data_IF_400239173828
#
_entry.id   IF_400239173828
#
_cell.length_a   1.000
_cell.length_b   1.000
_cell.length_c   1.000
_cell.angle_alpha   90.00
_cell.angle_beta   90.00
_cell.angle_gamma   90.00
#
_symmetry.space_group_name_H-M   'P 1'
#
loop_
_entity.id
_entity.type
_entity.pdbx_description
1 polymer ?
#
# COMPACT_ATOMS: atom_id res chain seq x y z
N UNK A 1 38.18 -48.28 4.56
CA UNK A 1 38.18 -46.82 5.01
C UNK A 1 36.24 -46.60 4.12
N UNK A 2 35.56 -45.98 5.07
CA UNK A 2 34.23 -46.38 4.64
C UNK A 2 33.90 -44.24 4.05
N UNK A 3 32.85 -44.35 3.08
CA UNK A 3 32.65 -43.16 2.68
C UNK A 3 32.32 -42.27 3.78
N UNK A 4 31.76 -42.41 5.06
CA UNK A 4 31.43 -41.66 6.23
C UNK A 4 32.57 -41.13 6.85
N UNK A 5 33.50 -41.04 6.93
CA UNK A 5 34.92 -40.89 7.40
C UNK A 5 35.51 -39.76 6.57
N UNK A 6 35.04 -39.80 5.27
CA UNK A 6 35.67 -38.67 4.25
C UNK A 6 34.74 -37.39 4.04
N UNK A 7 33.77 -37.82 4.78
CA UNK A 7 32.56 -36.63 4.68
C UNK A 7 32.58 -35.72 5.92
N UNK A 8 32.68 -36.79 6.82
CA UNK A 8 33.17 -35.97 8.08
C UNK A 8 34.66 -35.10 8.07
N UNK A 9 35.24 -35.65 7.37
CA UNK A 9 36.60 -34.69 7.36
C UNK A 9 36.51 -33.41 6.24
N UNK A 10 35.47 -33.65 5.67
CA UNK A 10 35.34 -32.05 4.32
C UNK A 10 34.45 -31.49 4.97
N UNK A 11 33.61 -31.98 5.62
CA UNK A 11 32.54 -30.99 6.42
C UNK A 11 32.33 -30.51 8.01
N UNK A 12 33.54 -31.06 8.78
CA UNK A 12 33.62 -30.72 10.03
C UNK A 12 34.11 -29.48 10.43
N UNK A 13 33.78 -28.62 9.64
CA UNK A 13 34.92 -27.04 9.74
C UNK A 13 33.45 -25.81 9.66
N UNK A 14 32.12 -26.17 8.89
CA UNK A 14 31.52 -24.87 9.13
C UNK A 14 30.47 -24.94 8.85
N UNK A 15 29.80 -25.06 10.22
CA UNK A 15 28.32 -24.97 10.46
C UNK A 15 27.87 -23.85 11.61
N UNK A 16 28.97 -23.24 12.23
CA UNK A 16 28.22 -22.41 12.89
C UNK A 16 28.12 -20.74 12.50
N UNK A 17 26.82 -20.50 11.72
CA UNK A 17 26.90 -18.50 11.52
C UNK A 17 27.30 -18.07 13.18
N UNK A 18 28.31 -17.40 13.15
CA UNK A 18 28.76 -16.49 14.33
C UNK A 18 27.99 -15.56 14.21
N UNK A 19 26.91 -15.58 14.42
CA UNK A 19 26.19 -13.92 14.98
C UNK A 19 27.17 -13.11 15.35
N UNK A 20 27.43 -12.25 14.07
CA UNK A 20 28.59 -11.36 14.69
C UNK A 20 27.88 -10.30 15.44
N UNK A 21 28.65 -10.50 16.57
CA UNK A 21 28.61 -9.44 17.80
C UNK A 21 28.18 -8.18 17.26
N UNK A 22 26.84 -7.89 16.91
CA UNK A 22 26.63 -5.98 16.76
C UNK A 22 27.07 -5.62 17.45
N UNK A 23 28.60 -5.20 17.60
CA UNK A 23 29.07 -3.77 18.89
C UNK A 23 28.07 -2.43 18.04
N UNK A 24 27.49 -1.89 18.80
CA UNK A 24 26.96 -0.66 18.52
C UNK A 24 28.26 0.60 18.02
N UNK A 25 28.23 0.54 16.80
CA UNK A 25 29.30 1.09 15.97
C UNK A 25 29.52 0.52 15.19
N UNK A 26 29.24 -0.94 14.40
CA UNK A 26 29.52 -1.10 13.06
C UNK A 26 28.49 -1.13 11.91
N UNK A 27 29.02 -0.19 11.32
CA UNK A 27 27.80 0.04 9.79
C UNK A 27 26.73 -1.46 9.47
N UNK A 28 25.37 -0.70 9.06
CA UNK A 28 24.32 -1.10 8.95
C UNK A 28 24.85 -1.60 7.68
N UNK A 29 24.62 -3.14 7.02
CA UNK A 29 25.16 -3.43 5.42
C UNK A 29 23.68 -4.00 5.36
N UNK A 30 22.64 -4.68 5.73
CA UNK A 30 21.45 -5.18 5.39
C UNK A 30 20.12 -4.62 6.30
N UNK A 31 19.06 -5.08 5.84
CA UNK A 31 17.47 -4.51 6.68
C UNK A 31 18.07 -5.48 8.00
N UNK A 32 17.77 -6.43 7.50
CA UNK A 32 18.46 -7.63 9.00
C UNK A 32 19.03 -7.40 10.05
N UNK A 33 20.23 -6.41 9.52
CA UNK A 33 20.88 -5.86 10.57
C UNK A 33 20.36 -5.10 11.53
N UNK A 34 20.09 -3.97 10.94
CA UNK A 34 19.24 -2.87 11.31
C UNK A 34 17.80 -3.52 11.91
N UNK A 35 17.03 -5.10 11.90
CA UNK A 35 15.91 -5.48 12.34
C UNK A 35 16.47 -5.89 13.67
N UNK A 36 17.97 -6.48 13.67
CA UNK A 36 18.52 -6.99 14.85
C UNK A 36 18.89 -6.00 16.26
N UNK A 37 19.06 -4.41 15.29
CA UNK A 37 19.13 -3.70 16.16
C UNK A 37 18.27 -2.91 17.09
N UNK A 38 17.10 -2.88 16.60
CA UNK A 38 15.64 -2.60 16.61
C UNK A 38 14.60 -3.19 17.47
N UNK A 39 13.60 -2.39 18.59
CA UNK A 39 12.75 -3.46 19.17
C UNK A 39 11.77 -4.23 18.28
N UNK A 40 10.89 -4.88 18.71
CA UNK A 40 9.91 -5.59 17.88
C UNK A 40 8.80 -5.07 16.88
N UNK A 41 8.77 -3.70 17.46
CA UNK A 41 7.77 -2.48 16.35
C UNK A 41 8.72 -1.60 16.37
N UNK A 42 9.08 -1.40 15.39
CA UNK A 42 10.09 -0.55 15.27
C UNK A 42 9.25 0.72 14.15
N UNK A 43 9.29 1.96 14.85
CA UNK A 43 8.75 2.71 14.63
C UNK A 43 9.51 3.86 13.49
N UNK A 44 9.42 4.62 12.57
CA UNK A 44 9.77 5.24 11.71
C UNK A 44 11.39 6.63 11.48
N UNK A 45 10.58 6.77 12.82
CA UNK A 45 11.84 7.51 13.71
C UNK A 45 13.29 6.85 14.22
N UNK A 46 12.96 5.57 15.06
CA UNK A 46 13.91 4.93 15.15
C UNK A 46 14.80 3.98 13.92
N UNK A 47 14.06 4.01 13.13
CA UNK A 47 14.75 3.89 11.76
C UNK A 47 15.45 4.50 11.24
N UNK A 48 15.39 5.45 11.19
CA UNK A 48 15.46 6.92 10.23
C UNK A 48 16.97 7.20 11.36
N UNK A 49 16.99 7.33 12.44
CA UNK A 49 18.39 7.28 13.38
C UNK A 49 19.39 6.30 13.13
N UNK A 50 19.23 5.23 13.01
CA UNK A 50 19.92 4.31 12.77
C UNK A 50 19.86 3.72 11.31
N UNK A 51 19.34 4.39 10.27
CA UNK A 51 19.51 3.97 9.02
C UNK A 51 21.12 4.60 8.73
N UNK A 52 21.92 4.64 7.88
CA UNK A 52 23.16 4.66 7.17
C UNK A 52 22.67 6.03 5.97
N UNK A 53 23.73 7.46 6.46
CA UNK A 53 23.30 8.58 6.03
C UNK A 53 23.47 8.72 4.49
N UNK A 54 24.78 7.48 4.38
CA UNK A 54 25.11 7.09 2.84
C UNK A 54 24.75 5.85 2.38
N UNK A 55 24.01 4.84 1.17
CA UNK A 55 24.25 3.83 0.79
C UNK A 55 22.75 3.11 1.59
N UNK A 56 21.75 4.24 1.45
CA UNK A 56 20.59 3.76 2.19
C UNK A 56 20.07 2.65 0.92
N UNK A 57 20.01 3.76 -0.47
CA UNK A 57 19.72 3.12 -1.57
C UNK A 57 20.70 1.06 -1.90
N UNK A 58 21.27 0.78 -1.08
CA UNK A 58 21.91 -0.61 -1.12
C UNK A 58 20.91 -1.38 -0.52
N UNK A 59 20.50 -0.65 0.74
CA UNK A 59 19.26 -1.44 1.61
C UNK A 59 18.16 -2.20 1.20
N UNK A 60 17.82 -0.84 -0.36
CA UNK A 60 16.58 -1.02 -0.60
C UNK A 60 16.28 -1.50 -1.85
N UNK A 61 17.68 -2.53 -2.23
CA UNK A 61 17.77 -3.45 -3.90
C UNK A 61 17.11 -4.53 -3.53
N UNK A 62 16.92 -4.78 -2.53
CA UNK A 62 15.67 -6.01 -2.39
C UNK A 62 14.60 -5.82 -1.08
N UNK A 63 13.48 -6.25 -1.31
CA UNK A 63 12.84 -6.39 -0.40
C UNK A 63 12.33 -7.56 0.17
N UNK A 64 13.01 -7.58 1.90
CA UNK A 64 12.80 -8.67 2.71
C UNK A 64 11.66 -9.60 2.64
N UNK A 65 11.67 -10.91 2.51
CA UNK A 65 10.71 -11.89 3.17
C UNK A 65 10.15 -11.62 4.54
N UNK A 66 10.65 -11.16 5.46
CA UNK A 66 10.31 -11.28 6.80
C UNK A 66 9.05 -9.93 6.96
N UNK A 67 8.08 -10.26 7.48
CA UNK A 67 7.41 -9.12 7.62
C UNK A 67 7.69 -7.63 8.63
N UNK A 68 8.49 -8.55 9.80
CA UNK A 68 9.19 -7.03 10.21
C UNK A 68 10.29 -6.29 9.22
N UNK A 69 11.00 -7.44 8.38
CA UNK A 69 12.01 -6.45 7.42
C UNK A 69 11.50 -5.55 6.45
N UNK A 70 10.33 -5.92 6.20
CA UNK A 70 9.54 -5.64 4.92
C UNK A 70 8.72 -4.60 5.55
N UNK A 71 8.72 -4.15 6.67
CA UNK A 71 7.73 -2.75 7.56
C UNK A 71 9.34 -1.91 7.88
N UNK A 72 10.48 -2.28 8.01
CA UNK A 72 11.46 -1.23 8.38
C UNK A 72 11.98 -0.85 6.46
N UNK A 73 12.21 -1.97 5.42
CA UNK A 73 11.95 -1.84 4.50
C UNK A 73 11.67 -0.90 3.68
N UNK A 74 10.16 -0.67 4.38
CA UNK A 74 9.09 0.29 3.76
C UNK A 74 9.38 1.83 4.02
N UNK A 75 9.97 2.59 5.53
CA UNK A 75 10.08 3.19 6.14
C UNK A 75 11.49 3.48 5.12
N UNK A 76 12.27 2.94 4.93
CA UNK A 76 14.11 2.72 4.35
C UNK A 76 13.75 3.70 2.90
N UNK A 77 12.44 2.96 2.16
CA UNK A 77 12.23 3.91 0.79
C UNK A 77 11.61 4.86 1.02
N UNK A 78 10.78 5.03 1.60
CA UNK A 78 10.46 6.67 2.35
C UNK A 78 11.36 7.28 2.68
N UNK A 79 12.56 7.26 3.47
CA UNK A 79 13.51 8.16 3.51
C UNK A 79 14.11 8.55 2.61
N UNK A 80 14.90 7.41 1.68
CA UNK A 80 15.48 7.29 0.19
C UNK A 80 14.50 8.53 -0.80
N UNK A 81 13.00 7.91 -0.95
CA UNK A 81 12.27 8.53 -1.81
C UNK A 81 12.37 10.45 -1.42
N UNK A 82 12.19 10.75 0.23
CA UNK A 82 12.25 11.94 0.80
C UNK A 82 13.75 12.43 0.70
N UNK A 83 14.88 12.40 0.45
CA UNK A 83 16.24 12.55 0.37
C UNK A 83 16.84 12.90 -1.00
N UNK A 84 16.12 11.70 -1.74
CA UNK A 84 16.08 12.10 -3.39
C UNK A 84 15.49 13.23 -4.15
N UNK A 85 16.27 14.16 -5.00
CA UNK A 85 15.97 15.28 -5.76
C UNK A 85 14.96 14.69 -6.79
N UNK A 86 15.59 13.18 -7.70
CA UNK A 86 15.11 12.46 -8.34
C UNK A 86 13.81 11.64 -7.91
N UNK A 87 13.44 11.24 -8.85
CA UNK A 87 12.74 9.95 -8.31
C UNK A 87 13.21 8.54 -8.13
N UNK A 88 13.09 7.87 -7.53
CA UNK A 88 13.45 6.84 -7.15
C UNK A 88 12.84 5.60 -7.99
N UNK A 89 13.64 4.33 -8.31
CA UNK A 89 13.12 3.65 -8.73
C UNK A 89 13.54 2.21 -7.64
N UNK A 90 12.64 1.29 -7.10
CA UNK A 90 13.23 0.46 -6.14
C UNK A 90 12.21 -1.06 -6.85
N UNK A 91 12.52 -2.29 -6.63
CA UNK A 91 11.34 -3.82 -6.32
C UNK A 91 10.18 -3.12 -5.88
N UNK A 92 8.90 -3.61 -6.36
CA UNK A 92 8.14 -4.26 -5.93
C UNK A 92 8.11 -4.80 -4.67
N UNK A 93 7.83 -4.46 -3.31
CA UNK A 93 7.89 -4.87 -1.75
C UNK A 93 6.71 -4.29 -1.10
N UNK A 94 6.35 -5.35 -0.22
CA UNK A 94 5.38 -4.64 0.81
C UNK A 94 5.78 -3.67 1.82
N UNK A 95 4.63 -2.75 2.07
CA UNK A 95 5.15 -1.87 2.93
C UNK A 95 5.62 -0.28 2.23
N UNK A 96 6.11 -0.53 0.95
CA UNK A 96 6.86 0.63 -0.04
C UNK A 96 6.05 1.94 0.12
N UNK A 97 7.14 2.85 0.90
CA UNK A 97 6.72 4.25 1.07
C UNK A 97 5.58 4.71 2.05
N UNK A 98 5.88 3.59 2.61
CA UNK A 98 4.99 3.50 4.49
C UNK A 98 5.79 5.01 5.22
N UNK A 99 3.80 6.05 5.32
CA UNK A 99 4.82 6.91 6.22
C UNK A 99 5.32 7.78 5.57
N UNK A 100 5.81 7.79 3.91
CA UNK A 100 6.26 8.41 3.14
C UNK A 100 5.64 10.31 2.91
N UNK A 101 6.04 10.95 3.34
CA UNK A 101 6.22 12.76 3.40
C UNK A 101 6.08 12.98 1.98
N UNK A 102 7.33 13.16 1.27
CA UNK A 102 7.81 13.72 0.38
C UNK A 102 8.08 12.67 -0.88
N UNK A 103 8.64 13.06 -1.83
CA UNK A 103 9.28 12.63 -2.80
C UNK A 103 8.83 11.88 -3.79
N UNK A 104 9.31 11.02 -4.91
CA UNK A 104 8.69 10.72 -6.12
C UNK A 104 9.20 8.78 -6.04
N UNK A 105 8.50 8.00 -5.79
CA UNK A 105 8.69 6.56 -5.83
C UNK A 105 8.24 5.74 -6.80
N UNK A 106 8.94 5.05 -7.48
CA UNK A 106 8.65 4.18 -8.55
C UNK A 106 8.76 3.10 -8.39
N UNK A 107 7.82 2.15 -8.31
CA UNK A 107 7.83 0.27 -7.87
C UNK A 107 7.74 -0.14 -9.11
N UNK A 108 9.05 -0.84 -9.25
CA UNK A 108 9.76 -2.15 -10.75
C UNK A 108 8.06 -2.90 -10.70
N UNK A 109 7.86 -3.80 -11.28
CA UNK A 109 7.22 -4.95 -11.85
C UNK A 109 7.54 -5.90 -10.85
N UNK A 110 7.28 -6.32 -9.90
CA UNK A 110 7.35 -8.03 -9.09
C UNK A 110 5.91 -8.83 -9.41
N UNK A 111 6.99 -10.28 -9.11
CA UNK A 111 6.58 -11.72 -9.48
C UNK A 111 4.96 -11.57 -8.70
N UNK A 112 4.48 -10.56 -7.52
CA UNK A 112 3.99 -10.45 -7.03
C UNK A 112 3.41 -9.26 -6.67
N UNK A 113 2.46 -8.49 -6.50
CA UNK A 113 1.43 -7.29 -6.41
C UNK A 113 1.64 -6.98 -4.68
N UNK A 114 3.00 -6.03 -4.32
CA UNK A 114 3.03 -5.62 -3.34
C UNK A 114 1.42 -4.91 -2.30
N UNK A 115 1.74 -5.54 -1.25
CA UNK A 115 0.35 -4.92 -0.35
C UNK A 115 0.76 -3.97 0.45
N UNK A 116 0.12 -2.74 1.36
CA UNK A 116 0.47 -1.98 2.23
C UNK A 116 1.34 -0.47 1.45
N UNK A 117 1.42 -0.58 0.13
CA UNK A 117 1.94 0.40 -0.63
C UNK A 117 1.55 1.64 0.30
N UNK A 118 2.23 2.38 0.60
CA UNK A 118 2.12 3.61 0.66
C UNK A 118 0.93 4.37 1.81
N UNK A 119 1.11 3.07 2.58
CA UNK A 119 0.13 3.24 4.21
C UNK A 119 1.00 4.17 5.10
N UNK A 120 -0.10 5.23 5.10
CA UNK A 120 0.05 6.18 6.48
C UNK A 120 1.03 7.19 5.95
N UNK A 121 0.96 7.48 4.39
CA UNK A 121 1.38 8.57 3.53
C UNK A 121 1.23 9.87 3.65
N UNK A 122 1.58 10.53 3.91
CA UNK A 122 1.29 12.16 4.06
C UNK A 122 1.68 12.92 3.15
N UNK A 123 2.62 13.25 1.98
CA UNK A 123 2.93 13.22 0.92
C UNK A 123 3.71 12.91 -0.11
N UNK A 124 4.03 13.19 -0.97
CA UNK A 124 4.80 12.83 -2.26
C UNK A 124 4.14 11.70 -3.16
N UNK A 125 4.66 11.53 -3.76
CA UNK A 125 4.54 10.19 -5.57
C UNK A 125 4.51 9.15 -5.25
N UNK A 126 3.59 8.31 -5.13
CA UNK A 126 4.47 6.86 -5.98
C UNK A 126 3.36 6.61 -6.86
N UNK A 127 4.14 5.61 -7.84
CA UNK A 127 3.41 5.11 -9.16
C UNK A 127 4.38 4.02 -9.23
N UNK A 128 3.24 2.59 -9.67
CA UNK A 128 3.69 1.39 -9.82
C UNK A 128 2.69 0.80 -10.84
N UNK A 129 2.87 -0.56 -11.26
CA UNK A 129 1.87 -1.18 -12.66
C UNK A 129 0.92 -2.06 -11.73
N UNK A 130 0.89 -2.65 -10.33
CA UNK A 130 -0.09 -3.42 -9.53
C UNK A 130 0.14 -3.34 -8.12
N UNK A 131 -0.88 -3.13 -7.80
CA UNK A 131 -0.30 -3.28 -5.86
C UNK A 131 -1.99 -4.49 -5.55
N UNK A 132 -1.29 -4.55 -4.42
CA UNK A 132 -1.87 -6.07 -3.91
C UNK A 132 -2.98 -5.17 -2.80
N UNK A 133 -3.33 -6.00 -1.47
CA UNK A 133 -4.25 -5.04 -0.70
C UNK A 133 -3.72 -4.31 0.07
N UNK A 134 -4.63 -3.04 1.02
CA UNK A 134 -4.44 -2.13 1.71
C UNK A 134 -3.32 -0.53 0.79
N UNK A 135 -3.24 -0.52 -0.53
CA UNK A 135 -2.92 0.52 -1.24
C UNK A 135 -3.04 1.54 -0.73
N UNK A 136 -2.29 2.68 0.05
CA UNK A 136 -2.72 3.85 0.00
C UNK A 136 -3.82 4.13 1.76
N UNK A 137 -3.39 2.83 2.45
CA UNK A 137 -4.11 2.55 3.40
C UNK A 137 -3.90 3.42 4.87
N UNK A 138 -5.00 4.59 5.37
CA UNK A 138 -4.90 5.51 5.89
C UNK A 138 -4.05 6.88 5.98
N UNK A 139 -3.87 6.92 4.08
CA UNK A 139 -3.05 8.05 3.81
C UNK A 139 -3.74 9.29 3.79
N UNK A 140 -3.28 10.29 4.19
CA UNK A 140 -3.27 11.77 4.65
C UNK A 140 -3.11 13.02 3.61
N UNK A 141 -2.51 12.28 2.58
CA UNK A 141 -1.81 13.18 1.92
C UNK A 141 -0.61 12.39 0.67
N UNK A 142 -0.12 13.53 -0.45
CA UNK A 142 0.50 12.73 -1.36
C UNK A 142 -1.01 12.26 -2.75
N UNK A 143 0.02 11.47 -3.49
CA UNK A 143 -0.85 10.99 -4.75
C UNK A 143 -0.05 9.33 -4.99
N UNK A 144 -1.14 8.81 -5.38
CA UNK A 144 -0.69 6.99 -5.83
C UNK A 144 -1.78 7.22 -7.39
N UNK A 145 -0.59 6.28 -7.90
CA UNK A 145 -1.03 5.60 -9.40
C UNK A 145 -0.79 4.90 -9.58
N UNK A 146 -1.73 3.92 -9.88
CA UNK A 146 -1.35 1.94 -9.90
C UNK A 146 -2.63 1.57 -10.84
N UNK A 147 -2.06 1.11 -12.01
CA UNK A 147 -3.19 0.09 -13.06
C UNK A 147 -3.79 -0.36 -12.51
N UNK A 148 -4.11 -1.08 -11.49
CA UNK A 148 -5.15 -2.17 -10.77
C UNK A 148 -4.46 -2.39 -9.66
N UNK A 149 -5.71 -2.51 -8.48
CA UNK A 149 -5.13 -2.73 -7.30
C UNK A 149 -6.59 -3.95 -6.47
N UNK A 150 -6.08 -4.67 -5.77
CA UNK A 150 -6.25 -5.99 -4.62
C UNK A 150 -7.60 -4.87 -4.04
N UNK A 151 -8.06 -5.87 -3.01
CA UNK A 151 -9.11 -4.97 -2.30
C UNK A 151 -8.39 -4.37 -1.07
N UNK A 152 -9.49 -3.50 -0.78
CA UNK A 152 -8.96 -2.59 0.47
C UNK A 152 -8.16 -1.33 0.46
N UNK A 153 -7.95 -1.04 -0.91
CA UNK A 153 -7.71 0.13 -1.44
C UNK A 153 -7.97 1.31 -0.71
N UNK A 154 -7.55 2.29 -0.41
CA UNK A 154 -7.76 3.41 0.24
C UNK A 154 -8.41 3.33 1.39
N UNK A 155 -8.42 2.34 2.21
CA UNK A 155 -8.79 2.56 3.55
C UNK A 155 -8.80 3.25 4.61
N UNK A 156 -9.62 3.80 4.96
CA UNK A 156 -9.72 4.90 6.06
C UNK A 156 -8.42 5.87 5.43
N UNK A 157 -8.88 6.58 4.51
CA UNK A 157 -8.22 7.43 3.41
C UNK A 157 -8.31 8.86 4.37
N UNK A 158 -7.53 9.94 4.19
CA UNK A 158 -8.12 11.22 5.10
C UNK A 158 -7.72 12.44 4.28
N UNK A 159 -6.75 12.19 3.17
CA UNK A 159 -6.48 13.37 2.02
C UNK A 159 -5.76 12.84 0.83
N UNK A 160 -5.23 13.34 0.38
CA UNK A 160 -4.27 12.51 -1.33
C UNK A 160 -5.35 12.46 -2.46
N UNK A 161 -4.51 11.69 -3.32
CA UNK A 161 -5.45 11.40 -4.39
C UNK A 161 -4.68 10.27 -4.28
N UNK A 162 -5.84 9.28 -5.15
CA UNK A 162 -5.62 7.74 -6.16
C UNK A 162 -6.45 7.90 -7.36
N UNK A 163 -5.53 7.21 -7.89
CA UNK A 163 -6.05 6.51 -9.69
C UNK A 163 -5.77 5.44 -9.95
N UNK A 164 -6.46 4.93 -10.38
CA UNK A 164 -6.04 3.43 -10.60
C UNK A 164 -6.68 3.53 -12.37
N UNK A 165 -5.97 3.36 -13.49
CA UNK A 165 -6.49 3.14 -14.85
C UNK A 165 -7.04 2.23 -15.29
N UNK A 166 -7.10 1.03 -14.41
CA UNK A 166 -7.75 -0.30 -14.95
C UNK A 166 -8.96 -0.19 -13.81
N UNK A 167 -8.59 -1.78 -13.11
CA UNK A 167 -9.77 -2.13 -11.88
C UNK A 167 -9.78 -2.09 -10.63
N UNK A 168 -10.67 -1.86 -9.45
CA UNK A 168 -9.86 -2.09 -8.23
C UNK A 168 -11.13 -3.39 -7.88
N UNK A 169 -10.25 -3.80 -6.73
CA UNK A 169 -11.17 -5.32 -6.69
C UNK A 169 -12.17 -4.53 -5.47
N UNK A 170 -12.36 -5.46 -4.24
CA UNK A 170 -13.52 -4.97 -3.28
C UNK A 170 -12.99 -4.18 -2.42
N UNK A 171 -14.01 -3.89 -1.54
CA UNK A 171 -14.10 -2.77 -0.20
C UNK A 171 -12.71 -1.40 -0.54
N UNK A 172 -13.02 -0.98 -2.14
CA UNK A 172 -12.12 0.61 -2.61
C UNK A 172 -12.99 1.84 -1.49
N UNK A 173 -12.06 2.50 -0.65
CA UNK A 173 -12.49 3.18 -0.19
C UNK A 173 -13.01 3.02 1.05
N UNK A 174 -12.90 2.34 1.74
CA UNK A 174 -14.13 1.89 2.98
C UNK A 174 -13.76 3.09 3.96
N UNK A 175 -14.42 3.53 4.60
CA UNK A 175 -14.38 4.02 5.82
C UNK A 175 -13.91 5.54 5.33
N UNK A 176 -13.35 5.96 4.16
CA UNK A 176 -12.93 6.96 3.48
C UNK A 176 -13.76 8.41 4.20
N UNK A 177 -12.87 9.21 4.73
CA UNK A 177 -13.12 10.26 5.56
C UNK A 177 -12.36 11.83 4.76
N UNK A 178 -11.96 11.35 3.62
CA UNK A 178 -11.48 12.70 2.54
C UNK A 178 -10.57 12.25 1.18
N UNK A 179 -9.84 13.06 0.64
CA UNK A 179 -8.91 12.80 -0.40
C UNK A 179 -9.95 12.56 -1.67
N UNK A 180 -9.40 11.86 -2.55
CA UNK A 180 -10.14 11.51 -4.42
C UNK A 180 -9.25 10.52 -4.54
N UNK A 181 -10.48 9.57 -5.12
CA UNK A 181 -10.04 8.28 -5.83
C UNK A 181 -10.70 8.67 -6.96
N UNK A 182 -9.77 7.78 -7.85
CA UNK A 182 -10.43 7.73 -9.58
C UNK A 182 -10.05 6.20 -9.80
N UNK A 183 -11.38 5.63 -10.40
CA UNK A 183 -10.87 4.43 -11.05
C UNK A 183 -11.58 4.49 -11.94
N UNK A 184 -11.17 4.24 -13.66
CA UNK A 184 -11.26 4.58 -14.78
C UNK A 184 -12.05 3.48 -15.17
N UNK A 185 -11.88 1.90 -14.24
CA UNK A 185 -12.21 0.27 -14.86
C UNK A 185 -13.29 0.85 -13.95
N UNK A 186 -13.66 -0.64 -13.14
CA UNK A 186 -14.61 -1.41 -13.06
C UNK A 186 -13.99 -1.21 -11.04
N UNK A 187 -15.12 -1.60 -9.94
CA UNK A 187 -14.81 -1.39 -8.99
C UNK A 187 -15.88 -2.56 -8.65
N UNK A 188 -15.05 -3.52 -7.30
CA UNK A 188 -15.44 -4.61 -6.94
C UNK A 188 -16.71 -4.40 -5.84
N UNK A 189 -17.13 -5.25 -4.71
CA UNK A 189 -18.06 -5.13 -3.88
C UNK A 189 -17.72 -4.20 -2.56
N UNK A 190 -18.80 -3.35 -2.11
CA UNK A 190 -18.87 -2.21 -0.86
C UNK A 190 -17.75 -1.93 -0.85
N UNK A 191 -17.65 -1.09 -2.62
CA UNK A 191 -17.06 0.41 -2.66
C UNK A 191 -17.52 1.69 -1.84
N UNK A 192 -16.74 2.14 -1.52
CA UNK A 192 -17.10 3.68 -0.47
C UNK A 192 -18.22 3.02 0.66
N UNK A 193 -17.93 2.07 1.15
CA UNK A 193 -18.98 1.59 1.98
C UNK A 193 -17.99 2.38 3.88
N UNK A 194 -19.26 2.84 4.65
CA UNK A 194 -18.78 3.72 5.59
C UNK A 194 -18.01 4.68 5.01
N UNK A 195 -18.22 5.39 3.99
CA UNK A 195 -17.79 6.26 3.31
C UNK A 195 -18.19 8.08 3.94
N UNK A 196 -17.42 8.79 5.28
CA UNK A 196 -17.91 9.64 5.32
C UNK A 196 -17.37 11.30 5.04
N UNK A 197 -16.43 11.30 4.02
CA UNK A 197 -16.10 12.54 3.44
C UNK A 197 -15.42 12.60 1.75
N UNK A 198 -15.08 12.64 1.32
CA UNK A 198 -13.78 12.68 0.11
C UNK A 198 -14.98 12.18 -1.61
N UNK A 199 -13.86 11.92 -2.08
CA UNK A 199 -14.70 11.83 -3.23
C UNK A 199 -14.13 10.55 -3.96
N UNK A 200 -15.19 9.69 -4.40
CA UNK A 200 -14.71 8.26 -5.39
C UNK A 200 -15.80 8.65 -6.56
N UNK A 201 -14.85 8.18 -7.55
CA UNK A 201 -15.44 8.29 -9.18
C UNK A 201 -14.55 7.05 -9.52
N UNK A 202 -15.90 6.13 -10.11
CA UNK A 202 -15.42 5.18 -11.15
C UNK A 202 -16.57 4.91 -12.33
N UNK A 203 -15.16 5.04 -13.29
CA UNK A 203 -15.81 5.19 -14.42
C UNK A 203 -16.56 4.21 -15.51
N UNK A 204 -16.14 2.69 -14.64
CA UNK A 204 -16.91 1.69 -15.17
C UNK A 204 -17.89 1.41 -14.08
N UNK A 205 -18.16 0.17 -14.21
CA UNK A 205 -19.47 -0.70 -13.20
C UNK A 205 -19.18 -0.71 -11.75
N UNK A 206 -19.94 -0.53 -10.54
CA UNK A 206 -20.11 -1.22 -9.63
C UNK A 206 -20.37 -2.40 -9.06
N UNK A 207 -20.02 -3.94 -8.58
CA UNK A 207 -20.61 -4.82 -7.69
C UNK A 207 -21.12 -4.07 -6.54
N UNK A 208 -22.25 -5.21 -6.26
CA UNK A 208 -23.40 -5.06 -4.85
C UNK A 208 -22.37 -4.08 -3.71
N UNK A 209 -23.48 -3.13 -2.97
CA UNK A 209 -23.52 -2.85 -1.46
C UNK A 209 -22.65 -1.60 -1.81
N UNK A 210 -22.45 -1.18 -3.05
CA UNK A 210 -21.75 0.77 -3.37
C UNK A 210 -22.63 1.64 -2.55
N UNK A 211 -21.62 2.24 -1.70
CA UNK A 211 -22.12 3.46 -0.54
C UNK A 211 -22.18 3.13 0.51
N UNK A 212 -22.56 1.44 1.35
CA UNK A 212 -23.47 0.57 2.09
C UNK A 212 -23.06 1.87 3.43
N UNK A 213 -23.91 2.20 4.26
CA UNK A 213 -23.98 3.06 5.51
C UNK A 213 -23.16 4.28 5.21
N UNK A 214 -23.03 4.78 4.29
CA UNK A 214 -22.62 6.06 3.49
C UNK A 214 -22.80 6.96 4.50
N UNK A 215 -22.78 8.14 5.43
CA UNK A 215 -22.89 9.19 5.86
C UNK A 215 -22.07 10.37 5.46
N UNK A 216 -21.24 10.75 4.29
CA UNK A 216 -21.10 11.84 3.94
C UNK A 216 -20.34 11.50 2.60
N UNK A 217 -19.43 12.61 2.17
CA UNK A 217 -19.02 12.48 0.74
C UNK A 217 -19.90 12.61 -0.76
N UNK A 218 -19.10 12.43 -1.43
CA UNK A 218 -19.40 12.18 -2.83
C UNK A 218 -18.69 10.96 -3.48
N UNK A 219 -20.04 10.15 -4.25
CA UNK A 219 -19.78 8.60 -5.03
C UNK A 219 -20.40 8.97 -6.40
N UNK A 220 -19.78 8.38 -7.04
CA UNK A 220 -20.03 8.89 -8.97
C UNK A 220 -19.77 7.24 -9.09
N UNK A 221 -20.66 6.81 -9.99
CA UNK A 221 -20.45 5.49 -11.13
C UNK A 221 -21.18 5.70 -12.15
N UNK A 222 -20.34 5.87 -13.10
CA UNK A 222 -20.66 5.81 -14.58
C UNK A 222 -21.74 4.73 -15.18
N UNK A 223 -21.13 3.84 -14.77
CA UNK A 223 -22.10 2.61 -15.09
C UNK A 223 -23.24 2.12 -14.12
N UNK A 224 -23.23 0.79 -14.13
CA UNK A 224 -23.83 0.13 -13.33
C UNK A 224 -23.19 -0.50 -12.13
N UNK A 225 -24.41 -0.17 -10.68
CA UNK A 225 -24.15 -0.42 -9.59
C UNK A 225 -24.83 -1.89 -9.63
N UNK A 226 -24.67 -2.73 -8.65
CA UNK A 226 -24.74 -4.38 -8.43
C UNK A 226 -26.08 -4.01 -7.48
N UNK A 227 -26.61 -4.96 -6.59
CA UNK A 227 -27.80 -4.84 -5.64
C UNK A 227 -27.11 -3.90 -4.85
N UNK A 228 -28.38 -3.83 -3.80
CA UNK A 228 -28.14 -3.14 -2.24
C UNK A 228 -27.14 -1.44 -2.71
N UNK A 229 -27.05 -1.18 -3.74
CA UNK A 229 -26.44 0.47 -3.84
C UNK A 229 -26.82 1.34 -2.85
N UNK A 230 -26.57 1.81 -1.97
CA UNK A 230 -26.99 3.14 -1.18
C UNK A 230 -27.48 2.45 -0.09
N UNK A 231 -27.77 1.33 0.34
CA UNK A 231 -28.22 0.62 1.43
C UNK A 231 -27.85 1.54 2.58
N UNK A 232 -28.80 1.28 3.66
CA UNK A 232 -28.54 2.48 4.86
C UNK A 232 -28.00 4.12 5.50
N UNK A 233 -27.77 4.50 3.83
CA UNK A 233 -27.10 5.58 3.92
C UNK A 233 -27.53 6.77 4.85
N UNK A 234 -26.71 7.43 5.75
CA UNK A 234 -27.44 8.77 6.58
C UNK A 234 -26.85 10.21 5.60
N UNK A 235 -26.05 10.00 4.57
CA UNK A 235 -26.16 11.25 4.04
C UNK A 235 -24.73 11.23 2.53
N UNK A 236 -24.78 12.43 2.28
CA UNK A 236 -23.69 12.76 1.11
C UNK A 236 -24.53 12.23 0.06
N UNK A 237 -23.76 12.47 -1.36
CA UNK A 237 -24.05 12.26 -2.74
C UNK A 237 -23.81 10.92 -3.48
N UNK A 238 -24.65 10.11 -3.80
CA UNK A 238 -24.25 9.38 -4.66
C UNK A 238 -25.69 8.91 -5.59
N UNK A 239 -24.19 8.91 -6.91
CA UNK A 239 -24.99 8.98 -8.24
C UNK A 239 -24.77 7.42 -8.88
N UNK A 240 -25.07 6.85 -9.76
CA UNK A 240 -25.04 5.63 -10.43
C UNK A 240 -25.36 6.12 -11.67
N UNK A 241 -25.30 5.18 -13.24
CA UNK A 241 -26.05 5.34 -13.83
C UNK A 241 -26.68 4.32 -14.40
N UNK A 242 -27.09 3.56 -13.30
CA UNK A 242 -27.95 2.27 -12.96
C UNK A 242 -27.85 1.67 -11.83
N UNK A 243 -28.63 1.19 -11.08
CA UNK A 243 -28.52 0.35 -9.63
C UNK A 243 -29.41 -0.95 -9.49
N UNK A 244 -29.03 -2.00 -9.18
CA UNK A 244 -29.56 -3.33 -9.40
C UNK A 244 -30.42 -3.26 -8.28
N UNK A 245 -31.12 -4.51 -7.62
CA UNK A 245 -32.30 -4.58 -7.10
C UNK A 245 -32.01 -4.36 -5.31
N UNK A 246 -33.24 -3.88 -4.93
CA UNK A 246 -32.81 -3.48 -3.25
C UNK A 246 -32.13 -2.16 -3.06
N UNK A 247 -31.91 -1.43 -4.37
CA UNK A 247 -31.11 0.01 -4.20
C UNK A 247 -31.83 0.89 -3.13
N UNK A 248 -30.84 1.45 -1.67
CA UNK A 248 -31.89 2.43 -0.97
C UNK A 248 -31.79 3.60 -2.30
N UNK A 249 -31.42 4.68 -1.26
CA UNK A 249 -31.83 6.39 -1.81
C UNK A 249 -30.05 6.59 -2.49
N UNK A 250 -30.64 6.48 -4.01
CA UNK A 250 -29.32 6.62 -5.35
C UNK A 250 -30.12 7.69 -5.70
N UNK A 251 -29.26 9.10 -6.23
CA UNK A 251 -29.76 9.39 -7.69
C UNK A 251 -28.92 8.51 -8.83
N UNK A 252 -29.78 8.41 -9.98
CA UNK A 252 -29.94 7.83 -11.23
C UNK A 252 -29.47 8.94 -12.45
N UNK A 253 -28.94 8.90 -13.12
CA UNK A 253 -28.42 9.72 -13.91
C UNK A 253 -27.84 9.57 -15.08
N UNK A 254 -27.87 9.73 -16.74
CA UNK A 254 -26.76 9.41 -17.29
C UNK A 254 -25.60 10.50 -17.20
N UNK A 255 -24.13 10.27 -17.57
CA UNK A 255 -23.18 10.79 -16.72
C UNK A 255 -21.97 10.63 -18.03
#
# INVERSE_FOLDING_TARGET
MGLKGFMEEAYGGQGRVRKLATRRGSQVVSVEDLADRLGPRPSRAEVAELAPAEGLLRLIESPPAQKRGAVIWGYLTSLAAEQSASPICVPAGDWAGLEMAGGRLILQPGLRPPSHVGERMKGGRISMLVAGEYLGQEMHGGGIVCSACSGFAFRNMRGGFGVVKGNAADHLGVGNAGGRILVRGSAGARAGWLMRLGRLVILGDCADYLGLRQSGGEILVRGAAGCRAGLQRRGGRLVAGAVGAEAGDVSIRCI
#
